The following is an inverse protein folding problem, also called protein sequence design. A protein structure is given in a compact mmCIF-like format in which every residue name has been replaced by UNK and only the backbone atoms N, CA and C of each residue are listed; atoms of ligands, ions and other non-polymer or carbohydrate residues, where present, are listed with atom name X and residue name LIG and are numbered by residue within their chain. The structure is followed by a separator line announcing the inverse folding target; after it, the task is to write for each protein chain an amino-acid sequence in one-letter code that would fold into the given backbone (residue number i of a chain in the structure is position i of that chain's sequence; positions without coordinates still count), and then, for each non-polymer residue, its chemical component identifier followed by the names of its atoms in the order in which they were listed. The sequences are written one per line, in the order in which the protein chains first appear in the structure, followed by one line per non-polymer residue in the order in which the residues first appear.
data_IF_121935211191
#
_entry.id   IF_121935211191
#
_cell.length_a   1.000
_cell.length_b   1.000
_cell.length_c   1.000
_cell.angle_alpha   90.00
_cell.angle_beta   90.00
_cell.angle_gamma   90.00
#
_symmetry.space_group_name_H-M   'P 1'
#
loop_
_entity.id
_entity.type
_entity.pdbx_description
1 polymer ?
#
# COMPACT_ATOMS: atom_id res chain seq x y z
N UNK A 1 -14.29 -56.78 74.36
CA UNK A 1 -13.24 -56.91 74.13
C UNK A 1 -13.59 -55.65 72.92
N UNK A 2 -12.09 -54.61 73.42
CA UNK A 2 -12.56 -52.60 73.20
C UNK A 2 -12.03 -52.51 71.21
N UNK A 3 -12.33 -52.19 70.77
CA UNK A 3 -12.53 -51.51 69.35
C UNK A 3 -11.82 -49.59 69.50
N UNK A 4 -10.32 -49.58 69.17
CA UNK A 4 -10.33 -48.33 69.22
C UNK A 4 -10.71 -47.74 67.85
N UNK A 5 -11.33 -46.38 68.25
CA UNK A 5 -11.28 -45.57 66.90
C UNK A 5 -10.28 -44.88 66.22
N UNK A 6 -9.89 -44.78 65.30
CA UNK A 6 -8.66 -44.31 64.17
C UNK A 6 -8.92 -42.56 64.01
N UNK A 7 -9.17 -41.76 64.71
CA UNK A 7 -9.55 -40.47 64.09
C UNK A 7 -8.44 -39.86 62.77
N UNK A 8 -9.64 -39.74 61.85
CA UNK A 8 -9.75 -39.11 60.39
C UNK A 8 -9.10 -37.93 60.64
N UNK A 9 -7.61 -37.20 60.10
CA UNK A 9 -7.01 -36.09 60.34
C UNK A 9 -7.23 -35.43 58.75
N UNK A 10 -8.02 -34.80 59.20
CA UNK A 10 -8.92 -33.60 57.59
C UNK A 10 -7.64 -32.79 57.10
N UNK A 11 -7.34 -33.65 55.51
CA UNK A 11 -6.05 -32.93 54.82
C UNK A 11 -6.67 -32.03 54.66
N UNK A 12 -5.86 -30.44 54.84
CA UNK A 12 -6.17 -29.58 54.31
C UNK A 12 -5.93 -29.00 52.95
N UNK A 13 -7.27 -28.73 52.32
CA UNK A 13 -6.87 -28.64 50.44
C UNK A 13 -5.93 -27.53 50.23
N UNK A 14 -5.40 -27.98 49.20
CA UNK A 14 -4.01 -26.96 48.62
C UNK A 14 -5.02 -25.66 47.92
N UNK A 15 -4.50 -24.92 48.27
CA UNK A 15 -5.06 -23.78 47.96
C UNK A 15 -5.16 -23.24 46.26
N UNK A 16 -6.50 -23.17 45.93
CA UNK A 16 -7.21 -23.33 44.60
C UNK A 16 -6.70 -21.89 44.24
N UNK A 17 -6.37 -22.12 42.31
CA UNK A 17 -6.55 -21.05 41.63
C UNK A 17 -6.50 -19.78 42.26
N UNK A 18 -5.96 -18.19 41.92
CA UNK A 18 -6.48 -17.34 41.96
C UNK A 18 -7.38 -16.79 41.27
N UNK A 19 -8.38 -16.60 41.65
CA UNK A 19 -9.68 -15.71 41.31
C UNK A 19 -9.31 -14.54 40.36
N UNK A 20 -8.94 -15.27 38.98
CA UNK A 20 -8.73 -13.77 37.85
C UNK A 20 -9.92 -13.13 37.97
N UNK A 21 -9.49 -11.87 38.50
CA UNK A 21 -10.12 -10.69 38.38
C UNK A 21 -11.06 -10.69 36.83
N UNK A 22 -12.51 -10.67 37.25
CA UNK A 22 -13.15 -10.77 35.72
C UNK A 22 -13.76 -9.43 35.22
N UNK A 23 -14.78 -9.71 34.27
CA UNK A 23 -15.49 -8.44 34.12
C UNK A 23 -16.26 -7.37 35.00
N UNK A 24 -17.33 -8.39 35.71
CA UNK A 24 -18.24 -8.11 36.65
C UNK A 24 -16.97 -7.29 37.79
N UNK A 25 -16.09 -6.99 38.31
CA UNK A 25 -14.81 -6.62 39.26
C UNK A 25 -14.72 -5.51 38.84
N UNK A 26 -14.32 -5.08 37.75
CA UNK A 26 -14.09 -4.44 36.40
C UNK A 26 -15.53 -3.39 36.34
N UNK A 27 -16.93 -3.52 36.39
CA UNK A 27 -18.11 -2.92 35.66
C UNK A 27 -18.51 -2.44 37.83
N UNK A 28 -18.24 -3.18 38.60
CA UNK A 28 -18.50 -2.69 39.75
C UNK A 28 -17.32 -1.56 40.51
N UNK A 29 -15.95 -1.09 39.95
CA UNK A 29 -15.05 -0.66 40.33
C UNK A 29 -15.02 0.76 39.38
N UNK A 30 -15.55 0.42 38.01
CA UNK A 30 -15.91 1.48 37.31
C UNK A 30 -17.69 2.06 37.33
N UNK A 31 -18.45 1.72 38.56
CA UNK A 31 -19.46 1.86 38.32
C UNK A 31 -20.29 1.90 37.59
N UNK A 32 -20.32 1.00 36.53
CA UNK A 32 -20.72 1.03 34.79
C UNK A 32 -21.19 0.12 34.86
N UNK A 33 -22.89 -0.92 34.43
CA UNK A 33 -23.27 -1.90 34.10
C UNK A 33 -22.15 -3.12 32.96
N UNK A 34 -22.42 -4.09 33.78
CA UNK A 34 -21.34 -5.41 32.76
C UNK A 34 -21.65 -5.44 31.41
N UNK A 35 -22.43 -5.18 30.57
CA UNK A 35 -22.89 -4.80 29.32
C UNK A 35 -21.86 -3.77 28.92
N UNK A 36 -22.07 -2.57 29.66
CA UNK A 36 -21.32 -1.29 29.16
C UNK A 36 -19.61 -1.24 29.45
N UNK A 37 -19.38 -2.10 31.10
CA UNK A 37 -17.73 -2.68 30.92
C UNK A 37 -17.59 -3.41 29.82
N UNK A 38 -18.30 -4.40 28.96
CA UNK A 38 -18.05 -5.51 28.28
C UNK A 38 -17.68 -4.57 26.78
N UNK A 39 -18.53 -3.52 26.40
CA UNK A 39 -18.28 -2.80 25.32
C UNK A 39 -16.94 -1.96 25.50
N UNK A 40 -17.05 -1.33 26.51
CA UNK A 40 -15.66 -0.72 26.83
C UNK A 40 -14.50 -1.51 26.39
N UNK A 41 -14.20 -2.86 27.53
CA UNK A 41 -13.27 -3.74 27.00
C UNK A 41 -12.82 -4.13 26.29
N UNK A 42 -14.23 -4.45 25.26
CA UNK A 42 -13.98 -5.04 23.85
C UNK A 42 -13.62 -4.15 22.58
N UNK A 43 -13.27 -2.55 23.23
CA UNK A 43 -12.87 -1.65 21.75
C UNK A 43 -14.51 -0.97 21.61
N UNK A 44 -15.36 -0.84 21.77
CA UNK A 44 -16.59 -0.65 20.98
C UNK A 44 -16.68 0.98 21.80
N UNK A 45 -16.88 1.72 20.53
CA UNK A 45 -16.69 3.25 20.54
C UNK A 45 -18.23 3.85 20.95
N UNK A 46 -19.21 3.28 20.89
CA UNK A 46 -20.97 3.42 21.41
C UNK A 46 -20.86 4.07 22.69
N UNK A 47 -19.89 3.90 23.30
CA UNK A 47 -19.89 4.40 24.74
C UNK A 47 -19.30 6.03 25.22
N UNK A 48 -19.57 6.57 26.42
CA UNK A 48 -19.27 8.23 26.38
C UNK A 48 -17.54 8.02 26.65
N UNK A 49 -17.08 8.57 25.97
CA UNK A 49 -15.37 8.67 26.28
C UNK A 49 -15.23 9.07 27.86
N UNK A 50 -15.22 9.67 28.65
CA UNK A 50 -15.31 9.85 30.21
C UNK A 50 -15.54 8.56 30.84
N UNK A 51 -16.66 7.85 30.47
CA UNK A 51 -17.24 6.01 30.97
C UNK A 51 -15.76 5.65 30.53
N UNK A 52 -15.47 5.59 29.26
CA UNK A 52 -14.40 4.33 28.63
C UNK A 52 -13.31 4.58 29.41
N UNK A 53 -12.79 5.82 29.67
CA UNK A 53 -11.41 6.42 30.48
C UNK A 53 -11.81 5.98 31.79
N UNK A 54 -12.80 5.89 32.73
CA UNK A 54 -13.18 5.27 33.78
C UNK A 54 -12.97 3.66 33.79
N UNK A 55 -13.57 2.90 32.64
CA UNK A 55 -13.83 1.88 32.94
C UNK A 55 -11.95 1.08 32.59
N UNK A 56 -11.26 1.42 31.93
CA UNK A 56 -9.87 1.28 30.89
C UNK A 56 -8.93 1.48 32.30
N UNK A 57 -9.12 2.56 32.85
CA UNK A 57 -8.24 3.17 34.48
C UNK A 57 -8.76 2.06 35.37
N UNK A 58 -9.79 1.50 35.92
CA UNK A 58 -10.05 0.91 36.47
C UNK A 58 -9.83 -0.60 35.65
N UNK A 59 -10.19 -1.12 34.92
CA UNK A 59 -9.51 -2.65 34.38
C UNK A 59 -7.58 -2.40 34.60
N UNK A 60 -6.71 -1.58 34.19
CA UNK A 60 -5.68 -1.56 34.66
C UNK A 60 -5.24 -2.07 36.38
N UNK A 61 -5.80 -0.92 37.04
CA UNK A 61 -5.64 -0.79 38.57
C UNK A 61 -5.83 -2.60 39.07
N UNK A 62 -7.24 -2.58 38.17
CA UNK A 62 -7.53 -4.65 38.78
C UNK A 62 -6.31 -5.76 37.68
N UNK A 63 -5.58 -5.01 37.02
CA UNK A 63 -4.43 -5.95 36.66
C UNK A 63 -5.38 -6.80 35.03
N UNK A 64 -6.46 -6.12 34.94
CA UNK A 64 -7.24 -6.91 33.45
C UNK A 64 -6.33 -5.49 32.10
N UNK A 65 -5.25 -6.38 31.12
CA UNK A 65 -5.31 -5.73 30.17
C UNK A 65 -6.22 -5.44 29.06
N UNK A 66 -6.99 -4.87 29.02
CA UNK A 66 -8.32 -4.89 27.61
C UNK A 66 -7.59 -5.12 26.67
N UNK A 67 -6.21 -5.31 25.98
CA UNK A 67 -5.42 -5.87 24.97
C UNK A 67 -5.54 -7.33 24.83
N UNK A 68 -5.13 -8.02 26.37
CA UNK A 68 -4.81 -8.84 26.28
C UNK A 68 -6.25 -9.83 26.54
N UNK A 69 -7.17 -9.25 26.47
CA UNK A 69 -8.40 -9.80 26.96
C UNK A 69 -9.46 -9.97 25.25
N UNK A 70 -9.23 -9.40 24.28
CA UNK A 70 -9.20 -9.40 22.99
C UNK A 70 -8.34 -10.62 22.35
N UNK A 71 -8.62 -12.09 22.16
CA UNK A 71 -7.87 -12.83 22.11
C UNK A 71 -7.43 -13.02 20.50
N UNK A 72 -8.16 -12.53 19.85
CA UNK A 72 -7.78 -12.09 18.37
C UNK A 72 -7.05 -11.48 17.75
N UNK A 73 -6.70 -12.35 17.29
CA UNK A 73 -5.24 -12.42 16.36
C UNK A 73 -5.39 -12.19 14.83
N UNK A 74 -6.39 -11.72 14.60
CA UNK A 74 -7.27 -11.57 12.87
C UNK A 74 -6.56 -9.74 12.49
N UNK A 75 -6.01 -9.92 11.75
CA UNK A 75 -5.96 -8.56 10.82
C UNK A 75 -6.89 -8.67 9.31
N UNK A 76 -7.15 -7.84 9.27
CA UNK A 76 -8.68 -7.27 7.95
C UNK A 76 -7.16 -6.91 6.85
N UNK A 77 -6.80 -7.33 5.82
CA UNK A 77 -6.22 -6.74 4.63
C UNK A 77 -7.52 -6.39 3.59
N UNK A 78 -7.64 -5.32 3.45
CA UNK A 78 -8.87 -4.79 2.69
C UNK A 78 -7.98 -3.71 1.30
N UNK A 79 -8.97 -4.50 0.37
CA UNK A 79 -8.39 -3.94 -1.20
C UNK A 79 -9.91 -3.17 -1.71
N UNK A 80 -9.57 -2.10 -1.52
CA UNK A 80 -10.34 -0.72 -1.95
C UNK A 80 -10.63 -0.59 -3.30
N UNK A 81 -11.73 -0.30 -4.02
CA UNK A 81 -11.89 -0.36 -5.24
C UNK A 81 -10.87 -0.59 -6.20
N UNK A 82 -10.47 -2.08 -6.54
CA UNK A 82 -9.22 -2.48 -7.34
C UNK A 82 -9.59 -3.69 -7.56
N UNK A 83 -8.74 -4.27 -8.90
CA UNK A 83 -9.12 -5.61 -8.96
C UNK A 83 -8.68 -6.53 -7.88
N UNK A 84 -9.22 -7.63 -7.95
CA UNK A 84 -8.22 -8.64 -6.96
C UNK A 84 -7.02 -9.01 -7.22
N UNK A 85 -7.13 -9.39 -8.34
CA UNK A 85 -6.02 -9.84 -9.56
C UNK A 85 -4.65 -9.05 -9.83
N UNK A 86 -4.98 -7.77 -9.15
CA UNK A 86 -3.83 -6.94 -10.13
C UNK A 86 -2.63 -7.44 -9.15
N UNK A 87 -1.37 -7.65 -10.15
CA UNK A 87 -0.33 -8.06 -9.58
C UNK A 87 0.55 -7.59 -8.74
N UNK A 88 0.21 -5.98 -8.47
CA UNK A 88 1.45 -5.65 -7.30
C UNK A 88 0.57 -5.78 -6.04
N UNK A 89 -0.79 -5.48 -6.13
CA UNK A 89 -1.64 -5.80 -4.73
C UNK A 89 -1.67 -7.16 -4.26
N UNK A 90 -1.39 -8.25 -5.33
CA UNK A 90 -1.25 -9.62 -4.92
C UNK A 90 0.03 -10.17 -4.35
N UNK A 91 1.07 -9.35 -4.96
CA UNK A 91 2.19 -9.75 -3.84
C UNK A 91 2.56 -8.76 -2.59
N UNK A 92 1.73 -7.61 -2.63
CA UNK A 92 1.90 -6.84 -1.34
C UNK A 92 1.07 -7.80 -0.16
N UNK A 93 -0.10 -8.44 -0.59
CA UNK A 93 -0.88 -9.59 0.36
C UNK A 93 -0.53 -10.81 0.29
N UNK A 94 0.97 -11.28 -0.55
CA UNK A 94 1.70 -12.24 0.21
C UNK A 94 2.97 -12.21 1.12
N UNK A 95 3.25 -10.45 0.75
CA UNK A 95 3.90 -9.95 2.12
C UNK A 95 3.86 -9.84 2.97
N UNK A 96 2.66 -9.35 3.13
CA UNK A 96 1.69 -9.13 4.49
C UNK A 96 1.54 -10.09 4.88
N UNK A 97 0.88 -11.18 4.82
CA UNK A 97 0.50 -12.47 5.00
C UNK A 97 1.86 -13.57 5.61
N UNK A 98 2.54 -13.35 4.99
CA UNK A 98 3.71 -14.52 5.23
C UNK A 98 4.46 -13.63 6.59
N UNK A 99 4.48 -12.04 6.85
CA UNK A 99 4.83 -11.48 7.81
C UNK A 99 3.77 -12.06 8.99
N UNK A 100 2.13 -11.33 8.64
CA UNK A 100 1.59 -11.47 9.82
C UNK A 100 1.39 -13.34 10.31
N UNK A 101 1.57 -14.49 9.41
CA UNK A 101 1.62 -15.49 9.90
C UNK A 101 3.03 -16.11 10.89
N UNK A 102 4.20 -15.44 10.07
CA UNK A 102 5.78 -15.71 10.92
C UNK A 102 5.54 -14.86 12.61
N UNK A 103 4.57 -13.88 12.64
CA UNK A 103 4.10 -12.89 14.01
C UNK A 103 2.97 -13.71 14.54
N UNK A 104 2.66 -15.22 14.76
CA UNK A 104 1.30 -15.85 15.39
C UNK A 104 0.15 -14.70 14.70
N UNK A 105 -0.24 -14.45 14.33
CA UNK A 105 -1.60 -13.69 13.33
C UNK A 105 -2.00 -13.93 12.51
N UNK A 106 -3.55 -14.34 12.37
CA UNK A 106 -4.20 -13.82 11.00
C UNK A 106 -4.64 -13.48 10.14
N UNK A 107 -4.74 -13.74 9.11
CA UNK A 107 -5.12 -12.37 8.14
C UNK A 107 -6.43 -12.34 7.34
N UNK A 108 -7.60 -11.73 7.37
CA UNK A 108 -8.49 -11.80 6.35
C UNK A 108 -7.99 -11.04 5.12
N UNK A 109 -8.58 -11.81 3.92
CA UNK A 109 -8.64 -10.95 2.62
C UNK A 109 -10.37 -10.41 2.35
N UNK A 110 -10.32 -8.68 1.94
CA UNK A 110 -11.78 -8.20 1.69
C UNK A 110 -11.59 -7.48 0.57
N UNK A 111 -12.60 -7.89 0.13
CA UNK A 111 -12.81 -6.45 -1.43
C UNK A 111 -13.39 -5.88 -1.32
N UNK A 112 -13.86 -4.76 -0.98
CA UNK A 112 -14.86 -3.39 -0.59
C UNK A 112 -14.55 -2.20 -1.50
N UNK A 113 -15.71 -2.26 -2.42
CA UNK A 113 -15.70 -1.10 -3.19
C UNK A 113 -16.42 -0.11 -2.82
N UNK A 114 -16.09 1.23 -2.59
CA UNK A 114 -17.15 2.60 -2.49
C UNK A 114 -16.95 3.61 -2.92
N UNK A 115 -17.80 4.78 -3.04
CA UNK A 115 -17.86 5.73 -4.25
C UNK A 115 -16.90 6.53 -2.84
N UNK A 116 -15.71 7.40 -3.21
CA UNK A 116 -15.05 8.60 -2.65
C UNK A 116 -15.96 9.90 -2.62
N UNK A 117 -16.94 9.68 -2.72
CA UNK A 117 -18.02 11.21 -2.89
C UNK A 117 -19.23 10.97 -2.02
N UNK A 118 -19.43 9.87 -1.65
CA UNK A 118 -20.21 9.52 -0.02
C UNK A 118 -19.57 10.32 0.74
N UNK A 119 -19.97 11.16 1.43
CA UNK A 119 -20.06 11.60 3.35
C UNK A 119 -19.64 10.14 3.98
N UNK A 120 -18.58 10.67 4.54
CA UNK A 120 -18.17 8.95 5.91
C UNK A 120 -19.08 9.06 6.68
N UNK A 121 -20.31 9.56 6.72
CA UNK A 121 -21.40 9.65 8.01
C UNK A 121 -22.38 8.63 7.39
N UNK A 122 -22.27 8.55 5.79
CA UNK A 122 -23.07 7.51 4.79
C UNK A 122 -22.35 6.26 4.67
N UNK A 123 -21.13 6.55 4.79
CA UNK A 123 -20.42 4.99 4.23
C UNK A 123 -20.03 3.90 5.39
N UNK A 124 -20.97 2.70 4.59
CA UNK A 124 -20.81 1.35 5.19
C UNK A 124 -20.11 0.93 5.43
N UNK A 125 -19.22 -0.03 5.98
CA UNK A 125 -18.22 -0.49 6.22
C UNK A 125 -18.88 -2.16 6.16
N UNK A 126 -18.20 -3.07 5.93
CA UNK A 126 -18.49 -4.49 5.53
C UNK A 126 -18.69 -4.74 7.14
N UNK A 127 -19.61 -6.13 7.36
CA UNK A 127 -20.29 -5.85 8.54
C UNK A 127 -18.69 -6.60 9.50
N UNK A 128 -18.02 -7.41 8.74
CA UNK A 128 -17.14 -7.88 9.91
C UNK A 128 -15.80 -7.11 10.29
N UNK A 129 -15.65 -6.10 9.57
CA UNK A 129 -14.70 -4.75 10.19
C UNK A 129 -15.20 -3.95 11.24
N UNK A 130 -17.09 -3.98 11.69
CA UNK A 130 -17.37 -3.92 12.58
C UNK A 130 -16.98 -4.74 13.81
N UNK A 131 -16.35 -6.08 13.59
CA UNK A 131 -16.73 -6.98 14.82
C UNK A 131 -15.61 -7.19 15.84
N UNK A 132 -15.10 -5.93 16.47
CA UNK A 132 -13.83 -6.01 17.20
C UNK A 132 -13.10 -7.06 17.73
N UNK A 133 -14.18 -8.29 17.90
CA UNK A 133 -13.78 -9.57 18.48
C UNK A 133 -13.53 -10.24 17.60
N UNK A 134 -13.66 -9.73 16.25
CA UNK A 134 -12.95 -10.92 14.84
C UNK A 134 -12.10 -10.03 14.55
N UNK A 135 -12.05 -9.19 14.08
CA UNK A 135 -10.66 -8.11 13.49
C UNK A 135 -10.27 -7.28 14.20
N UNK A 136 -8.93 -6.97 14.59
CA UNK A 136 -8.11 -6.24 15.61
C UNK A 136 -7.78 -5.39 14.77
N UNK A 137 -7.36 -5.15 13.45
CA UNK A 137 -7.26 -3.67 12.92
C UNK A 137 -6.99 -4.28 11.25
N UNK A 138 -6.89 -2.96 10.62
CA UNK A 138 -7.15 -2.71 8.66
C UNK A 138 -6.05 -2.80 8.58
N UNK A 139 -5.45 -3.33 7.44
CA UNK A 139 -4.62 -2.61 6.48
C UNK A 139 -5.31 -2.17 5.35
N UNK A 140 -5.22 -0.76 4.85
CA UNK A 140 -5.65 -0.55 3.78
C UNK A 140 -4.64 -0.18 2.77
N UNK A 141 -5.32 -1.14 1.56
CA UNK A 141 -4.55 -1.17 0.39
C UNK A 141 -5.52 -1.28 -0.70
N UNK A 142 -5.08 -1.12 -1.89
CA UNK A 142 -5.78 -0.52 -3.48
C UNK A 142 -6.01 1.40 -3.29
N UNK A 143 -7.37 1.54 -3.46
CA UNK A 143 -7.46 2.74 -3.90
C UNK A 143 -8.39 3.35 -2.99
N UNK A 144 -7.88 4.12 -2.08
CA UNK A 144 -8.25 4.83 -0.67
C UNK A 144 -9.21 5.92 -0.72
N UNK A 145 -9.62 6.48 0.06
CA UNK A 145 -9.74 8.13 0.08
C UNK A 145 -10.27 8.92 1.22
N UNK A 146 -10.37 9.62 1.95
CA UNK A 146 -10.44 10.47 3.01
C UNK A 146 -11.76 10.00 3.75
N UNK A 147 -13.08 9.78 3.13
CA UNK A 147 -14.16 9.43 3.75
C UNK A 147 -14.04 8.08 4.32
N UNK A 148 -13.53 6.76 4.20
CA UNK A 148 -12.90 5.72 4.32
C UNK A 148 -12.10 5.82 5.66
N UNK A 149 -10.71 6.51 5.53
CA UNK A 149 -10.01 6.71 6.84
C UNK A 149 -10.74 7.83 8.10
N UNK A 150 -11.38 8.56 7.46
CA UNK A 150 -12.06 9.17 8.32
C UNK A 150 -13.23 8.52 9.31
N UNK A 151 -13.92 7.19 8.59
CA UNK A 151 -14.52 6.64 9.22
C UNK A 151 -14.07 5.49 10.03
N UNK A 152 -12.88 5.18 9.36
CA UNK A 152 -12.17 4.30 10.36
C UNK A 152 -12.15 4.34 11.78
N UNK A 153 -11.45 5.84 11.57
CA UNK A 153 -10.49 6.71 12.36
C UNK A 153 -12.19 7.30 13.81
N UNK A 154 -13.05 7.57 13.43
CA UNK A 154 -14.29 7.67 14.04
C UNK A 154 -14.61 6.71 14.68
N UNK A 155 -14.67 5.41 13.80
CA UNK A 155 -15.07 4.18 14.78
C UNK A 155 -14.21 3.53 15.74
N UNK A 156 -12.88 4.42 15.74
CA UNK A 156 -11.83 3.72 16.67
C UNK A 156 -11.18 2.50 16.09
N UNK A 157 -10.98 2.09 14.42
CA UNK A 157 -10.46 0.97 14.20
C UNK A 157 -9.11 1.33 13.95
N UNK A 158 -8.19 0.43 14.77
CA UNK A 158 -6.54 0.54 13.84
C UNK A 158 -6.41 0.53 12.84
N UNK A 159 -5.82 1.09 12.25
CA UNK A 159 -5.65 0.77 10.82
C UNK A 159 -3.61 1.24 10.19
N UNK A 160 -3.39 0.72 9.06
CA UNK A 160 -2.19 1.48 8.07
C UNK A 160 -2.72 1.47 7.10
N UNK A 161 -2.43 2.30 6.13
CA UNK A 161 -2.53 2.88 5.10
C UNK A 161 -1.59 2.57 4.09
N UNK A 162 -1.49 1.92 2.78
CA UNK A 162 -0.85 2.17 1.48
C UNK A 162 -1.06 3.45 0.82
N UNK A 163 0.35 4.19 1.22
CA UNK A 163 -0.27 6.09 1.21
C UNK A 163 0.32 5.87 -0.45
N UNK A 164 0.74 5.37 -1.26
CA UNK A 164 0.73 5.79 -2.72
C UNK A 164 -0.56 5.26 -3.62
N UNK A 165 -1.43 5.09 -2.77
CA UNK A 165 -2.87 4.86 -3.32
C UNK A 165 -3.96 5.63 -3.33
N UNK A 166 -3.95 6.60 -2.31
CA UNK A 166 -4.39 7.24 -1.92
C UNK A 166 -4.88 8.43 -2.43
N UNK A 167 -6.56 8.76 -2.91
CA UNK A 167 -7.13 9.74 -3.69
C UNK A 167 -7.51 10.92 -2.54
N UNK A 168 -6.92 12.29 -3.07
CA UNK A 168 -7.28 13.34 -2.60
C UNK A 168 -6.03 13.98 -1.93
N UNK A 169 -6.30 15.09 -1.19
CA UNK A 169 -4.66 15.68 -0.37
C UNK A 169 -3.95 14.50 0.56
N UNK A 170 -2.77 14.32 0.21
CA UNK A 170 -2.14 13.56 0.71
C UNK A 170 -1.15 14.32 2.52
N UNK A 171 -1.95 15.71 2.29
CA UNK A 171 -1.93 16.50 4.01
C UNK A 171 -2.70 15.56 5.27
N UNK A 172 -3.71 15.04 4.78
CA UNK A 172 -4.77 14.20 5.67
C UNK A 172 -4.03 12.69 6.20
N UNK A 173 -2.97 12.08 5.59
CA UNK A 173 -2.51 11.35 6.20
C UNK A 173 -0.98 11.69 6.95
N UNK A 174 -0.94 12.90 7.11
CA UNK A 174 -0.46 13.34 8.77
C UNK A 174 -0.75 12.48 10.05
N UNK A 175 -1.71 12.21 10.00
CA UNK A 175 -2.71 12.26 11.40
C UNK A 175 -2.59 10.46 11.51
N UNK A 176 -2.28 9.58 10.42
CA UNK A 176 -2.19 7.79 10.58
C UNK A 176 -1.05 7.25 9.84
N UNK A 177 -0.82 6.36 10.50
CA UNK A 177 0.23 5.25 9.97
C UNK A 177 -0.03 5.18 8.55
N UNK A 178 1.28 5.22 7.72
CA UNK A 178 1.44 5.32 5.92
C UNK A 178 2.48 4.90 5.77
N UNK A 179 2.29 3.57 4.71
CA UNK A 179 3.62 2.93 4.14
C UNK A 179 3.49 3.64 2.79
N UNK A 180 4.95 4.02 2.68
CA UNK A 180 5.24 4.31 0.49
C UNK A 180 6.12 3.42 0.51
N UNK A 181 5.70 3.62 -1.09
CA UNK A 181 6.81 3.43 -2.11
C UNK A 181 7.56 4.70 -2.60
N UNK A 182 9.20 4.72 -2.54
CA UNK A 182 9.10 6.27 -3.12
C UNK A 182 9.31 5.95 -4.19
N UNK A 183 8.40 6.22 -5.01
CA UNK A 183 7.43 6.18 -6.71
C UNK A 183 8.01 7.79 -7.60
N UNK A 184 8.23 8.89 -6.91
CA UNK A 184 8.56 10.17 -7.02
C UNK A 184 10.32 9.80 -7.63
N UNK A 185 10.58 9.42 -6.43
CA UNK A 185 11.79 9.35 -6.83
C UNK A 185 12.15 7.91 -7.60
N UNK A 186 12.05 7.07 -7.80
CA UNK A 186 11.55 6.13 -9.05
C UNK A 186 11.35 6.74 -10.64
N UNK A 187 10.14 7.14 -10.71
CA UNK A 187 10.09 8.30 -11.86
C UNK A 187 10.94 9.16 -11.85
N UNK A 188 11.85 9.84 -11.42
CA UNK A 188 12.79 10.61 -11.56
C UNK A 188 14.14 9.78 -11.94
N UNK A 189 14.46 8.88 -11.74
CA UNK A 189 15.59 7.87 -11.78
C UNK A 189 15.63 7.16 -13.15
N UNK A 190 14.38 6.75 -13.64
CA UNK A 190 14.16 6.51 -14.75
C UNK A 190 13.84 7.41 -15.39
N UNK A 191 13.34 8.94 -15.73
CA UNK A 191 13.45 9.82 -16.06
C UNK A 191 15.46 10.47 -16.65
N UNK A 192 16.17 10.32 -15.43
CA UNK A 192 17.08 10.45 -15.32
C UNK A 192 17.74 9.82 -16.38
N UNK A 193 17.49 8.25 -16.04
CA UNK A 193 18.49 7.41 -16.89
C UNK A 193 18.13 7.71 -18.62
N UNK A 194 16.77 8.00 -19.17
CA UNK A 194 16.62 8.47 -20.50
C UNK A 194 17.09 9.28 -20.69
N UNK A 195 17.36 10.47 -20.01
CA UNK A 195 18.07 11.85 -20.53
C UNK A 195 19.80 11.37 -20.55
N UNK A 196 20.43 10.73 -19.70
CA UNK A 196 21.64 10.16 -19.72
C UNK A 196 22.26 9.35 -21.11
N UNK A 197 20.66 8.91 -22.06
CA UNK A 197 20.81 8.05 -22.97
C UNK A 197 21.15 8.80 -24.22
N UNK A 198 20.71 10.50 -24.02
CA UNK A 198 20.26 11.20 -24.96
C UNK A 198 19.13 11.71 -25.44
N UNK A 199 18.09 11.70 -24.96
CA UNK A 199 16.66 11.84 -24.78
C UNK A 199 16.32 13.17 -24.49
N UNK A 200 15.78 13.76 -25.50
CA UNK A 200 15.32 14.84 -24.79
C UNK A 200 13.71 15.20 -25.42
N UNK A 201 13.20 14.36 -25.96
CA UNK A 201 11.86 14.38 -26.45
C UNK A 201 11.15 13.14 -25.63
N UNK A 202 11.16 12.81 -24.30
CA UNK A 202 10.50 12.12 -23.61
C UNK A 202 8.81 12.15 -23.02
N UNK A 203 8.08 11.48 -23.19
CA UNK A 203 6.82 11.54 -23.06
C UNK A 203 6.37 10.64 -21.50
N UNK A 204 5.46 10.93 -20.77
CA UNK A 204 4.64 10.65 -19.71
C UNK A 204 3.39 9.97 -20.66
N UNK A 205 3.15 8.62 -20.29
CA UNK A 205 2.05 7.70 -20.84
C UNK A 205 1.47 7.24 -19.45
N UNK A 206 0.06 7.81 -18.79
CA UNK A 206 -0.32 7.24 -17.72
C UNK A 206 -1.71 8.01 -17.69
N UNK A 207 -2.11 7.47 -16.59
CA UNK A 207 -3.49 8.70 -16.27
C UNK A 207 -3.30 9.26 -14.68
N UNK A 208 -2.99 10.50 -14.88
CA UNK A 208 -2.39 11.19 -13.74
C UNK A 208 -3.79 11.57 -12.59
N UNK A 209 -4.97 11.19 -13.03
CA UNK A 209 -6.22 11.24 -11.81
C UNK A 209 -6.13 10.61 -10.45
N UNK A 210 -5.14 8.91 -11.36
CA UNK A 210 -5.33 8.09 -10.12
C UNK A 210 -3.47 8.44 -9.08
N UNK A 211 -3.70 8.27 -8.13
CA UNK A 211 -3.03 8.33 -7.35
C UNK A 211 -0.88 8.22 -7.72
N UNK A 212 -1.19 6.86 -7.90
CA UNK A 212 0.10 6.37 -7.74
C UNK A 212 0.35 6.84 -9.80
N UNK A 213 -0.16 7.05 -10.49
CA UNK A 213 0.55 7.91 -11.75
C UNK A 213 0.59 9.27 -11.62
N UNK A 214 0.36 10.32 -10.47
CA UNK A 214 0.45 11.26 -10.54
C UNK A 214 1.72 11.24 -9.89
N UNK A 215 1.94 10.12 -8.63
CA UNK A 215 3.68 10.59 -7.93
C UNK A 215 4.49 9.73 -8.91
N UNK A 216 4.28 8.95 -9.95
CA UNK A 216 5.32 8.92 -10.62
C UNK A 216 5.27 9.96 -11.96
N UNK A 217 4.30 10.33 -12.41
CA UNK A 217 4.35 12.10 -13.17
C UNK A 217 5.12 13.18 -12.29
N UNK A 218 5.09 13.29 -11.03
CA UNK A 218 5.64 14.08 -10.25
C UNK A 218 7.03 14.36 -10.78
N UNK A 219 7.96 12.74 -10.36
CA UNK A 219 9.37 12.46 -10.39
C UNK A 219 9.70 12.74 -11.82
N UNK A 220 8.49 12.14 -12.79
CA UNK A 220 9.40 12.34 -14.57
C UNK A 220 9.04 14.07 -14.44
N UNK A 221 8.30 15.01 -14.05
CA UNK A 221 8.24 16.00 -14.43
C UNK A 221 9.70 16.94 -13.79
N UNK A 222 9.80 16.74 -12.32
CA UNK A 222 11.30 17.19 -11.35
C UNK A 222 12.54 17.17 -12.47
N UNK A 223 12.43 15.74 -12.92
CA UNK A 223 13.83 15.29 -13.71
C UNK A 223 14.01 16.24 -15.09
N UNK A 224 12.85 15.95 -15.60
CA UNK A 224 12.65 17.02 -16.75
C UNK A 224 13.23 18.37 -16.95
N UNK A 225 12.07 18.83 -15.55
CA UNK A 225 12.69 20.34 -15.43
C UNK A 225 14.02 20.61 -15.16
N UNK A 226 14.92 20.10 -14.01
CA UNK A 226 15.88 19.93 -13.96
C UNK A 226 17.29 20.07 -15.10
N UNK A 227 16.77 19.24 -16.41
CA UNK A 227 17.36 19.23 -17.48
C UNK A 227 17.19 20.37 -18.38
N UNK A 228 16.46 21.56 -17.83
CA UNK A 228 15.69 22.29 -18.85
C UNK A 228 14.92 21.84 -20.35
N UNK A 229 14.22 21.00 -20.04
CA UNK A 229 13.46 19.73 -20.89
C UNK A 229 12.35 19.99 -20.47
N UNK A 230 10.95 19.88 -21.41
CA UNK A 230 9.69 20.01 -21.17
C UNK A 230 8.67 18.52 -20.54
N UNK A 231 8.12 19.07 -19.81
CA UNK A 231 7.20 17.78 -19.54
C UNK A 231 5.82 17.30 -20.32
N UNK A 232 6.04 16.32 -20.54
CA UNK A 232 5.06 15.98 -21.53
C UNK A 232 3.96 15.29 -21.48
N UNK A 233 2.71 14.63 -21.24
CA UNK A 233 2.09 13.37 -21.09
C UNK A 233 0.97 13.07 -22.20
N UNK A 234 0.86 12.09 -22.53
CA UNK A 234 -0.56 11.80 -22.87
C UNK A 234 -1.11 11.04 -21.80
N UNK A 235 -2.37 11.52 -21.42
CA UNK A 235 -3.05 10.97 -20.42
C UNK A 235 -4.28 10.38 -20.96
N UNK A 236 -5.16 9.09 -20.69
CA UNK A 236 -6.37 8.49 -21.24
C UNK A 236 -7.18 8.22 -19.80
N UNK A 237 -8.92 8.80 -20.02
CA UNK A 237 -9.62 8.55 -19.52
C UNK A 237 -9.99 6.93 -18.69
N UNK A 238 -9.45 6.42 -18.51
CA UNK A 238 -9.71 4.82 -18.45
C UNK A 238 -8.82 4.22 -16.78
N UNK A 239 -9.72 3.14 -16.27
CA UNK A 239 -9.26 2.49 -14.80
C UNK A 239 -8.44 1.29 -15.58
N UNK A 240 -8.45 0.45 -16.84
CA UNK A 240 -7.86 -0.14 -17.68
C UNK A 240 -6.12 0.52 -17.86
N UNK A 241 -5.32 -0.09 -17.19
CA UNK A 241 -3.85 0.36 -17.17
C UNK A 241 -3.16 0.32 -18.49
N UNK A 242 -3.42 -1.72 -18.85
CA UNK A 242 -2.94 -1.92 -20.18
C UNK A 242 -3.54 -0.99 -21.55
N UNK A 243 -4.90 -0.54 -21.24
CA UNK A 243 -5.75 0.08 -22.45
C UNK A 243 -5.17 1.74 -22.28
N UNK A 244 -4.89 2.39 -20.45
CA UNK A 244 -4.50 3.54 -20.84
C UNK A 244 -2.82 3.53 -21.62
N UNK A 245 -2.40 2.33 -21.27
CA UNK A 245 -0.84 2.76 -22.66
C UNK A 245 -0.90 2.43 -23.66
N UNK A 246 -1.95 1.84 -24.35
CA UNK A 246 -2.19 1.29 -25.67
C UNK A 246 -3.32 2.70 -26.43
N UNK A 247 -4.09 3.43 -25.57
CA UNK A 247 -4.80 4.25 -26.64
C UNK A 247 -3.96 5.79 -26.24
N UNK A 248 -3.43 5.75 -25.04
CA UNK A 248 -2.65 7.08 -25.04
C UNK A 248 -1.02 6.93 -25.85
N UNK A 249 -0.44 6.18 -26.08
CA UNK A 249 0.68 5.44 -26.95
C UNK A 249 -0.01 6.13 -28.55
N UNK A 250 -1.24 5.34 -28.68
CA UNK A 250 -2.15 5.60 -30.23
C UNK A 250 -2.23 7.31 -30.18
N UNK A 251 -2.84 8.06 -29.35
CA UNK A 251 -3.23 9.57 -29.55
C UNK A 251 -1.91 10.29 -29.21
N UNK A 252 -0.29 9.67 -29.14
CA UNK A 252 0.35 10.76 -29.12
C UNK A 252 1.16 10.07 -30.24
N UNK A 253 1.18 9.11 -30.62
CA UNK A 253 1.94 8.79 -32.27
C UNK A 253 0.81 9.68 -33.23
N UNK A 254 -0.26 9.91 -32.82
CA UNK A 254 -1.02 10.76 -33.67
C UNK A 254 -0.53 12.29 -33.70
N UNK A 255 0.04 12.68 -33.42
CA UNK A 255 0.74 14.09 -33.24
C UNK A 255 1.49 14.50 -33.83
N UNK A 256 1.92 15.41 -34.41
CA UNK A 256 2.93 15.82 -34.93
C UNK A 256 4.32 16.33 -33.80
N UNK A 257 4.49 15.97 -32.98
CA UNK A 257 5.52 16.20 -32.38
C UNK A 257 6.45 14.60 -32.13
N UNK A 258 7.60 15.28 -31.80
CA UNK A 258 8.84 14.30 -31.68
C UNK A 258 8.68 13.61 -30.59
N UNK A 259 9.04 12.24 -30.53
CA UNK A 259 8.82 11.27 -29.33
C UNK A 259 10.04 10.50 -29.72
N UNK A 260 10.72 10.37 -28.65
CA UNK A 260 11.91 9.15 -28.55
C UNK A 260 12.49 8.41 -27.58
N UNK A 261 11.45 8.41 -26.36
CA UNK A 261 11.29 7.65 -25.59
C UNK A 261 10.05 8.22 -24.63
N UNK A 262 9.58 6.69 -24.16
CA UNK A 262 8.14 6.59 -23.27
C UNK A 262 8.46 6.13 -21.65
N UNK A 263 8.20 7.26 -20.70
CA UNK A 263 7.87 6.68 -19.50
C UNK A 263 6.64 5.92 -19.14
N UNK A 264 6.29 5.01 -18.97
CA UNK A 264 4.86 4.70 -18.77
C UNK A 264 4.54 4.84 -17.47
N UNK A 265 3.41 4.91 -16.63
CA UNK A 265 3.26 5.08 -15.42
C UNK A 265 3.19 3.73 -14.69
N UNK A 266 2.82 2.66 -15.15
CA UNK A 266 3.38 1.34 -14.53
C UNK A 266 4.14 0.35 -15.52
N UNK A 267 4.15 -0.91 -15.12
CA UNK A 267 4.50 -2.18 -15.88
C UNK A 267 3.52 -2.62 -16.92
N UNK A 268 2.34 -3.06 -16.42
CA UNK A 268 0.80 -2.49 -17.62
C UNK A 268 0.45 -1.97 -18.43
N UNK A 269 0.94 -0.85 -17.77
CA UNK A 269 0.83 0.90 -18.66
C UNK A 269 1.77 0.46 -19.87
N UNK A 270 3.10 0.24 -19.66
CA UNK A 270 4.29 -0.58 -20.71
C UNK A 270 3.76 -1.54 -21.49
N UNK A 271 3.24 -2.22 -21.04
CA UNK A 271 2.38 -3.33 -22.00
C UNK A 271 1.74 -3.10 -23.06
N UNK A 272 0.79 -2.23 -22.56
CA UNK A 272 -0.34 -1.22 -23.45
C UNK A 272 0.68 -0.37 -24.59
N UNK A 273 1.47 -0.02 -24.42
CA UNK A 273 2.59 0.98 -24.84
C UNK A 273 3.00 0.09 -25.79
N UNK A 274 3.98 -1.03 -25.45
CA UNK A 274 4.25 -1.87 -26.48
C UNK A 274 3.59 -2.52 -27.53
N UNK A 275 2.10 -2.64 -27.19
CA UNK A 275 1.32 -3.38 -28.52
C UNK A 275 0.85 -1.86 -29.41
N UNK A 276 0.74 -0.58 -28.65
CA UNK A 276 0.63 0.39 -29.56
C UNK A 276 1.83 0.63 -30.42
N UNK A 277 3.12 0.43 -30.47
CA UNK A 277 4.29 0.22 -30.97
C UNK A 277 4.44 -0.72 -31.75
N UNK A 278 3.92 -1.75 -31.60
CA UNK A 278 3.91 -3.15 -32.15
C UNK A 278 3.11 -2.67 -33.79
N UNK A 279 1.88 -2.23 -33.44
CA UNK A 279 0.91 -1.87 -34.26
C UNK A 279 1.39 -0.99 -35.36
N UNK A 280 1.85 0.08 -34.68
CA UNK A 280 2.82 1.16 -35.83
C UNK A 280 4.25 0.65 -36.53
N UNK A 281 4.80 -0.68 -36.54
CA UNK A 281 5.68 -1.58 -36.98
C UNK A 281 6.93 -0.38 -36.45
N UNK A 282 7.38 -0.10 -35.28
CA UNK A 282 8.13 0.91 -34.23
C UNK A 282 8.77 -0.25 -33.33
N UNK A 283 9.83 -0.30 -33.80
CA UNK A 283 10.81 -1.15 -32.34
C UNK A 283 11.33 -0.52 -31.81
N UNK A 284 11.21 -1.31 -30.09
CA UNK A 284 12.00 -0.80 -28.79
C UNK A 284 13.11 -1.49 -28.79
N UNK A 285 14.52 -1.63 -28.43
CA UNK A 285 14.45 0.46 -28.27
C UNK A 285 14.69 1.33 -29.52
N UNK A 286 14.85 0.80 -30.86
CA UNK A 286 15.40 0.84 -32.17
C UNK A 286 14.30 2.60 -32.38
N UNK A 287 13.77 2.87 -31.81
CA UNK A 287 12.99 3.63 -32.58
C UNK A 287 12.53 4.56 -31.34
N UNK A 288 11.78 3.99 -30.41
CA UNK A 288 11.36 4.32 -29.13
C UNK A 288 11.92 3.54 -27.67
N UNK A 289 12.23 4.46 -27.11
CA UNK A 289 12.81 3.62 -25.49
C UNK A 289 11.22 3.77 -24.75
N UNK A 290 11.43 2.63 -24.13
CA UNK A 290 10.39 2.53 -23.45
C UNK A 290 10.76 2.03 -21.76
N UNK A 291 10.58 2.78 -20.60
CA UNK A 291 10.09 2.51 -19.07
C UNK A 291 8.75 2.41 -18.89
N UNK A 292 8.77 1.48 -17.65
CA UNK A 292 7.66 1.04 -16.91
C UNK A 292 8.08 1.55 -15.43
N UNK A 293 7.17 1.50 -14.91
CA UNK A 293 7.17 1.55 -12.71
C UNK A 293 6.71 0.10 -12.35
N UNK A 294 6.71 -0.49 -11.08
CA UNK A 294 6.40 -1.22 -10.20
C UNK A 294 7.04 -3.15 -10.47
N UNK A 295 8.08 -2.82 -11.68
CA UNK A 295 8.49 -4.64 -11.92
C UNK A 295 7.64 -5.44 -11.87
N UNK A 296 6.34 -5.61 -12.12
CA UNK A 296 5.29 -6.76 -12.01
C UNK A 296 5.13 -7.28 -13.27
N UNK A 297 5.69 -6.65 -14.21
CA UNK A 297 5.44 -7.70 -15.61
C UNK A 297 7.05 -7.72 -16.46
N UNK A 298 7.82 -7.07 -16.32
CA UNK A 298 8.74 -6.49 -17.03
C UNK A 298 9.67 -7.58 -17.69
N UNK A 299 10.03 -8.53 -17.07
CA UNK A 299 10.57 -10.17 -17.74
C UNK A 299 9.45 -10.93 -18.61
N UNK A 300 8.25 -9.99 -18.80
CA UNK A 300 7.24 -10.95 -19.67
C UNK A 300 7.12 -10.55 -21.21
N UNK A 301 7.97 -9.10 -20.92
CA UNK A 301 7.95 -8.46 -22.14
C UNK A 301 8.97 -8.40 -23.10
N UNK A 302 9.01 -8.25 -24.29
CA UNK A 302 9.69 -8.72 -25.04
C UNK A 302 9.94 -7.44 -25.95
N UNK A 303 11.02 -6.36 -26.25
CA UNK A 303 12.57 -6.99 -25.01
C UNK A 303 12.17 -6.86 -23.50
N UNK A 304 12.82 -7.04 -23.12
CA UNK A 304 12.53 -7.02 -21.49
C UNK A 304 12.66 -5.58 -20.87
N UNK A 305 11.58 -5.33 -20.33
CA UNK A 305 11.53 -3.92 -19.96
C UNK A 305 12.19 -3.28 -18.59
N UNK A 306 12.64 -2.38 -18.78
CA UNK A 306 13.49 -1.47 -18.06
C UNK A 306 12.64 -1.25 -16.79
N UNK A 307 12.53 -0.93 -15.98
CA UNK A 307 11.61 -0.31 -14.66
C UNK A 307 12.56 0.12 -13.73
N UNK A 308 11.28 0.92 -12.92
CA UNK A 308 11.50 0.86 -11.20
C UNK A 308 11.10 -0.30 -10.58
N UNK A 309 11.57 -1.00 -9.59
CA UNK A 309 10.94 -1.80 -8.59
C UNK A 309 10.63 -0.89 -7.53
N UNK A 310 9.68 -1.37 -7.11
CA UNK A 310 8.99 -1.05 -5.38
C UNK A 310 9.10 -1.93 -4.51
N UNK A 311 9.11 -3.05 -4.66
CA UNK A 311 9.24 -4.26 -3.82
C UNK A 311 8.00 -4.29 -2.97
N UNK A 312 7.07 -4.63 -3.69
CA UNK A 312 5.79 -4.56 -3.34
C UNK A 312 5.54 -5.95 -1.94
N UNK A 313 6.30 -6.97 -1.62
CA UNK A 313 6.01 -8.19 -0.50
C UNK A 313 7.20 -6.99 0.24
N UNK A 314 8.19 -6.29 0.56
CA UNK A 314 8.26 -5.73 1.41
C UNK A 314 7.42 -4.62 2.24
N UNK A 315 6.49 -3.70 0.83
CA UNK A 315 5.81 -2.75 1.59
C UNK A 315 4.46 -3.60 2.08
N UNK A 316 4.19 -4.76 2.38
CA UNK A 316 3.18 -5.71 3.17
C UNK A 316 3.50 -5.86 4.15
N UNK A 317 4.93 -6.40 4.13
CA UNK A 317 5.82 -6.72 5.67
C UNK A 317 5.37 -5.15 6.57
N UNK A 318 5.94 -4.14 5.69
CA UNK A 318 6.21 -2.97 6.47
C UNK A 318 4.76 -2.04 6.71
N UNK A 319 3.53 -2.71 6.25
CA UNK A 319 2.51 -2.21 6.67
C UNK A 319 1.72 -3.37 7.80
N UNK A 320 2.13 -5.08 7.80
CA UNK A 320 1.94 -5.73 9.32
C UNK A 320 2.49 -4.81 10.13
N UNK A 321 4.04 -4.75 10.27
CA UNK A 321 4.79 -4.38 11.20
C UNK A 321 4.29 -3.21 11.89
N UNK A 322 3.93 -2.40 11.30
CA UNK A 322 3.50 -0.71 11.46
C UNK A 322 1.80 -0.85 12.27
N UNK A 323 0.83 -1.58 11.42
CA UNK A 323 0.07 -1.81 12.49
C UNK A 323 0.03 -3.03 13.85
N UNK A 324 0.81 -3.38 13.58
CA UNK A 324 1.24 -4.68 15.21
C UNK A 324 1.62 -3.41 16.11
N UNK A 325 2.46 -2.84 15.50
CA UNK A 325 3.12 -1.70 16.43
C UNK A 325 1.82 -0.71 17.16
N UNK A 326 0.76 -0.26 16.22
CA UNK A 326 -0.10 0.66 16.64
C UNK A 326 -1.36 -0.15 17.75
N UNK A 327 -1.62 -1.46 17.20
CA UNK A 327 -2.14 -2.12 18.34
C UNK A 327 -1.32 -2.07 19.60
N UNK A 328 -0.13 -2.28 19.82
CA UNK A 328 1.00 -2.60 20.90
C UNK A 328 0.59 -1.41 21.53
N UNK A 329 0.86 0.16 20.75
CA UNK A 329 1.02 1.42 20.89
C UNK A 329 0.00 2.19 20.79
N UNK A 330 -1.73 2.25 21.07
CA UNK A 330 -2.25 3.19 20.56
C UNK A 330 -2.20 4.70 20.21
N UNK A 331 -1.51 5.34 21.56
CA UNK A 331 -1.38 6.39 22.03
C UNK A 331 0.12 7.15 21.39
N UNK A 332 0.76 5.92 20.58
CA UNK A 332 2.25 6.93 19.59
C UNK A 332 1.74 7.48 18.79
N UNK A 333 2.58 8.32 18.29
CA UNK A 333 2.68 9.51 16.79
C UNK A 333 2.37 8.22 16.10
N UNK A 334 1.33 9.17 14.92
CA UNK A 334 1.56 8.57 13.47
C UNK A 334 2.90 8.45 12.85
N UNK A 335 3.10 6.89 12.12
CA UNK A 335 4.24 6.94 11.82
C UNK A 335 4.39 6.88 10.10
N UNK A 336 5.42 7.66 9.51
CA UNK A 336 5.57 7.32 8.31
C UNK A 336 6.36 6.69 7.56
N UNK A 337 5.88 5.48 6.79
CA UNK A 337 7.42 4.92 6.57
C UNK A 337 7.57 4.80 4.91
N UNK A 338 9.10 5.09 4.41
CA UNK A 338 9.00 5.17 2.92
C UNK A 338 10.09 4.07 2.59
N UNK A 339 9.60 3.23 1.66
CA UNK A 339 10.36 2.18 1.11
C UNK A 339 11.18 2.90 -0.01
N UNK A 340 12.41 2.89 -0.60
CA UNK A 340 13.08 3.17 -1.61
C UNK A 340 12.86 2.17 -2.78
N UNK A 341 13.18 2.93 -3.85
CA UNK A 341 12.71 2.51 -5.23
C UNK A 341 14.13 2.19 -5.44
N UNK A 342 14.44 0.95 -6.56
CA UNK A 342 15.17 0.63 -7.17
C UNK A 342 14.95 0.77 -8.76
N UNK A 343 16.07 1.36 -9.81
CA UNK A 343 15.74 0.93 -10.96
C UNK A 343 16.64 0.00 -11.67
N UNK A 344 15.58 -0.90 -12.58
CA UNK A 344 16.26 -1.87 -13.03
C UNK A 344 16.72 -1.76 -14.02
N UNK A 345 17.47 -1.75 -15.07
CA UNK A 345 17.95 -1.97 -16.63
C UNK A 345 17.84 -3.23 -17.13
N UNK A 346 17.08 -2.78 -18.42
CA UNK A 346 16.89 -4.56 -19.19
C UNK A 346 16.87 -3.77 -20.38
N UNK A 347 16.56 -4.47 -21.51
CA UNK A 347 16.59 -4.03 -23.22
C UNK A 347 16.15 -3.03 -24.20
N UNK A 348 14.75 -2.40 -23.02
CA UNK A 348 14.00 -1.55 -23.59
C UNK A 348 14.26 -0.61 -24.16
N UNK A 349 15.56 0.06 -23.47
CA UNK A 349 16.05 1.30 -23.65
C UNK A 349 17.71 1.72 -24.77
N UNK A 350 17.65 2.21 -24.97
CA UNK A 350 18.97 2.62 -25.92
C UNK A 350 19.44 4.23 -26.27
N UNK A 351 20.33 4.55 -27.00
CA UNK A 351 20.67 6.18 -27.63
C UNK A 351 19.27 6.40 -28.55
N UNK A 352 18.46 7.32 -28.58
CA UNK A 352 18.03 7.61 -30.36
C UNK A 352 18.30 8.23 -31.38
N UNK A 353 17.51 7.58 -31.71
CA UNK A 353 18.25 6.82 -33.66
C UNK A 353 18.90 7.73 -33.93
N UNK A 354 18.07 9.31 -34.01
CA UNK A 354 19.54 10.20 -34.30
C UNK A 354 20.58 10.39 -34.00
N UNK A 355 20.61 10.19 -32.66
CA UNK A 355 22.44 9.80 -32.36
C UNK A 355 23.10 8.79 -32.61
N UNK A 356 22.39 7.97 -33.18
CA UNK A 356 23.49 6.55 -33.55
C UNK A 356 23.68 6.94 -34.64
N UNK A 357 23.24 7.51 -35.82
CA UNK A 357 23.49 7.91 -37.21
C UNK A 357 25.09 8.37 -37.53
N UNK A 358 25.07 9.35 -36.03
CA UNK A 358 26.01 10.10 -36.18
C UNK A 358 27.38 9.39 -35.70
N UNK A 359 27.48 8.62 -34.64
CA UNK A 359 28.68 7.50 -33.75
C UNK A 359 28.58 6.33 -35.40
N UNK A 360 27.92 5.82 -36.06
CA UNK A 360 28.09 4.93 -37.52
C UNK A 360 28.83 6.03 -38.26
N UNK A 361 28.34 7.11 -38.73
CA UNK A 361 29.04 8.00 -39.96
C UNK A 361 30.52 8.26 -39.48
N UNK A 362 30.95 8.41 -38.16
CA UNK A 362 32.18 8.81 -37.83
C UNK A 362 33.07 7.69 -37.95
N UNK A 363 32.58 6.42 -37.04
CA UNK A 363 33.42 5.26 -37.56
C UNK A 363 33.78 4.65 -38.92
N UNK A 364 32.87 5.33 -39.82
CA UNK A 364 32.97 4.17 -41.26
C UNK A 364 34.59 5.92 -41.71
N UNK A 365 34.24 7.15 -41.41
CA UNK A 365 35.01 7.46 -41.95
C UNK A 365 36.53 7.37 -40.75
N UNK A 366 36.60 7.38 -40.41
CA UNK A 366 38.09 6.84 -39.57
C UNK A 366 38.63 5.50 -40.28
N UNK A 367 37.57 4.75 -41.04
CA UNK A 367 38.11 3.24 -41.19
C UNK A 367 38.90 3.57 -42.68
N UNK A 368 38.18 4.83 -43.27
CA UNK A 368 38.81 4.74 -44.94
C UNK A 368 39.83 6.09 -44.85
N UNK A 369 40.35 5.85 -43.59
CA UNK A 369 41.87 6.46 -43.70
C UNK A 369 43.29 5.60 -43.07
N UNK A 370 42.73 4.86 -43.30
CA UNK A 370 44.11 3.81 -43.23
C UNK A 370 44.03 2.57 -44.02
#
# INVERSE_FOLDING_TARGET
MMAQRVGSKRMKKAPTKKDKVGLREVAAAANVSVATASRVLSGNTRVDRDIQKIVLEQAKKLGIDPAQRNKTKTLAFVLSNRAMLHAFHSRILSGAEAHCTANGWDMVFLSFNYSPHVPSTELHLPRVLQRHDVIRAVILAGTNSENLIKLLDHKGIAFVVLGNNVVGDQQDLKNNDVVFADDIQGGKDATRYLISLGHRHIWFVGNTRLPWFARCFEGYRRAMEEHGLVARQSNTDSEDETEIGYLGTKSLLARDEPVTAILAGNDPTAHGVYKALRDRNLKIPDDISVIGCDDTVGTWLSPALSTTREFPEQLGKQLVELVLKRIARPDQDPQCVMIPTEFIKRDSCGPPRASRTKTAGETLQRATIK
#
